data_IF_296847355663
#
_entry.id   IF_296847355663
#
_cell.length_a   1.000
_cell.length_b   1.000
_cell.length_c   1.000
_cell.angle_alpha   90.00
_cell.angle_beta   90.00
_cell.angle_gamma   90.00
#
_symmetry.space_group_name_H-M   'P 1'
#
loop_
_entity.id
_entity.type
_entity.pdbx_description
1 polymer ?
#
# COMPACT_ATOMS: atom_id res chain seq x y z
N UNK A 1 0.47 -4.69 -5.08
CA UNK A 1 -0.73 -4.30 -4.34
C UNK A 1 -2.11 -3.44 -4.81
N UNK A 2 -1.70 -2.50 -5.90
CA UNK A 2 -2.85 -2.19 -6.17
C UNK A 2 -4.53 -3.21 -6.50
N UNK A 3 -4.52 -4.46 -6.96
CA UNK A 3 -4.77 -5.23 -6.78
C UNK A 3 -5.55 -6.08 -5.36
N UNK A 4 -5.07 -5.81 -4.59
CA UNK A 4 -5.27 -6.01 -2.95
C UNK A 4 -6.68 -5.05 -2.17
N UNK A 5 -5.99 -4.07 -2.39
CA UNK A 5 -6.46 -2.51 -2.25
C UNK A 5 -8.29 -2.55 -3.01
N UNK A 6 -8.24 -2.75 -3.91
CA UNK A 6 -8.94 -3.09 -5.05
C UNK A 6 -10.19 -4.21 -4.34
N UNK A 7 -9.54 -5.51 -4.34
CA UNK A 7 -10.24 -6.00 -4.50
C UNK A 7 -11.06 -6.40 -3.30
N UNK A 8 -10.11 -5.94 -2.30
CA UNK A 8 -10.77 -5.84 -0.39
C UNK A 8 -11.17 -4.53 0.09
N UNK A 9 -11.43 -3.39 -1.03
CA UNK A 9 -12.22 -2.52 -0.77
C UNK A 9 -10.78 -1.64 0.73
N UNK A 10 -9.52 -2.13 0.31
CA UNK A 10 -9.02 -1.94 1.77
C UNK A 10 -7.82 0.39 0.86
N UNK A 11 -8.10 0.96 1.58
CA UNK A 11 -7.08 1.89 1.27
C UNK A 11 -5.71 1.98 1.62
N UNK A 12 -5.39 1.23 2.98
CA UNK A 12 -3.64 0.82 3.27
C UNK A 12 -3.66 -0.33 3.52
N UNK A 13 -2.29 -0.62 3.57
CA UNK A 13 -1.60 -2.08 3.77
C UNK A 13 -0.55 -1.69 5.04
N UNK A 14 -0.83 -2.51 5.68
CA UNK A 14 0.68 -2.47 6.70
C UNK A 14 1.99 -3.13 5.88
N UNK A 15 2.97 -2.80 6.02
CA UNK A 15 4.49 -3.26 5.34
C UNK A 15 4.97 -4.04 6.42
N UNK A 16 5.30 -5.38 6.89
CA UNK A 16 6.09 -6.06 7.65
C UNK A 16 7.24 -6.86 6.98
N UNK A 17 8.57 -7.01 8.05
CA UNK A 17 9.62 -7.84 7.85
C UNK A 17 10.11 -8.45 9.20
N UNK A 18 10.02 -9.32 8.70
CA UNK A 18 10.11 -10.63 10.11
C UNK A 18 8.89 -10.41 10.74
N UNK A 19 7.96 -10.67 10.43
CA UNK A 19 6.12 -10.78 10.74
C UNK A 19 6.23 -9.11 12.22
N UNK A 20 7.03 -8.23 11.95
CA UNK A 20 7.21 -6.63 12.70
C UNK A 20 6.66 -5.57 11.90
N UNK A 21 5.60 -4.94 12.08
CA UNK A 21 5.01 -4.09 11.26
C UNK A 21 6.13 -2.71 11.14
N UNK A 22 6.68 -2.54 9.91
CA UNK A 22 7.71 -1.67 9.74
C UNK A 22 7.42 -0.43 9.04
N UNK A 23 5.82 -0.17 8.52
CA UNK A 23 5.20 0.49 7.67
C UNK A 23 3.88 0.88 7.31
N UNK A 24 3.39 1.62 6.44
CA UNK A 24 2.24 1.58 6.01
C UNK A 24 2.63 1.97 4.61
N UNK A 25 1.91 1.60 3.30
CA UNK A 25 1.64 2.39 2.42
C UNK A 25 0.04 2.51 1.65
N UNK A 26 -0.42 3.54 1.42
CA UNK A 26 -1.58 4.42 1.57
C UNK A 26 -1.75 4.04 -0.38
N UNK A 27 -3.21 3.76 -0.71
CA UNK A 27 -3.38 3.97 -2.16
C UNK A 27 -2.95 5.27 -2.85
N UNK A 28 -2.93 6.29 -1.95
CA UNK A 28 -2.65 7.36 -2.23
C UNK A 28 -0.78 7.56 -2.64
N UNK A 29 -0.13 6.66 -1.99
CA UNK A 29 1.18 6.48 -2.33
C UNK A 29 1.80 5.81 -3.29
N UNK A 30 0.46 4.96 -3.61
CA UNK A 30 0.65 3.97 -4.92
C UNK A 30 0.38 5.10 -5.67
N UNK A 31 -0.37 6.06 -6.01
CA UNK A 31 -0.71 6.75 -7.23
C UNK A 31 0.18 7.86 -7.29
N UNK A 32 1.03 8.45 -6.61
CA UNK A 32 2.02 9.20 -6.69
C UNK A 32 3.09 8.30 -7.36
N UNK A 33 3.29 7.24 -7.00
CA UNK A 33 4.48 6.72 -7.65
C UNK A 33 4.25 5.77 -8.88
N UNK A 34 2.72 5.91 -9.54
CA UNK A 34 2.52 5.73 -10.90
C UNK A 34 2.73 7.28 -11.70
N UNK A 35 2.05 8.35 -11.38
CA UNK A 35 2.45 9.28 -11.56
C UNK A 35 3.47 10.28 -12.28
N UNK A 36 4.63 9.58 -11.23
CA UNK A 36 6.07 9.81 -11.71
C UNK A 36 6.31 11.58 -11.39
N UNK A 37 5.83 11.57 -9.85
CA UNK A 37 6.53 12.60 -9.30
C UNK A 37 7.60 11.58 -8.12
#
# INVERSE_FOLDING_TARGET
AVSLMTGRRMHRLIVTENDQPTGVISMTDVVRKIIGE
#
